data_IF_870748750493
#
_entry.id   IF_870748750493
#
_cell.length_a   1.000
_cell.length_b   1.000
_cell.length_c   1.000
_cell.angle_alpha   90.00
_cell.angle_beta   90.00
_cell.angle_gamma   90.00
#
_symmetry.space_group_name_H-M   'P 1'
#
loop_
_entity.id
_entity.type
_entity.pdbx_description
1 polymer ?
#
# COMPACT_ATOMS: atom_id res chain seq x y z
N UNK A 1 -2.10 4.15 0.24
CA UNK A 1 -1.17 2.74 -0.15
C UNK A 1 -0.97 2.82 -1.46
N UNK A 2 0.25 1.83 -1.99
CA UNK A 2 0.64 1.79 -2.80
C UNK A 2 -0.27 1.11 -4.11
N UNK A 3 -0.33 0.79 -5.27
CA UNK A 3 -0.86 0.27 -6.66
C UNK A 3 -0.96 -1.12 -6.50
N UNK A 4 -2.09 -2.07 -6.75
CA UNK A 4 -1.86 -3.05 -6.87
C UNK A 4 -3.28 -3.59 -7.96
N UNK A 5 -3.37 -4.82 -8.00
CA UNK A 5 -4.37 -5.51 -9.25
C UNK A 5 -5.50 -6.06 -8.35
N UNK A 6 -6.21 -5.36 -7.65
CA UNK A 6 -7.23 -5.55 -6.25
C UNK A 6 -7.38 -4.50 -6.14
N UNK A 7 -7.32 -3.11 -6.44
CA UNK A 7 -7.84 -2.08 -6.06
C UNK A 7 -9.41 -1.66 -6.25
N UNK A 8 -9.94 -2.34 -7.14
CA UNK A 8 -11.17 -2.41 -8.00
C UNK A 8 -11.68 -3.02 -6.37
N UNK A 9 -12.73 -2.02 -5.62
CA UNK A 9 -13.70 -2.55 -4.55
C UNK A 9 -14.31 -3.82 -5.06
N UNK A 10 -15.22 -3.47 -5.91
CA UNK A 10 -16.28 -4.38 -6.54
C UNK A 10 -15.79 -6.13 -6.78
N UNK A 11 -14.75 -5.69 -7.66
CA UNK A 11 -13.83 -6.51 -8.42
C UNK A 11 -12.26 -6.94 -8.06
N UNK A 12 -12.86 -7.54 -6.53
CA UNK A 12 -11.57 -7.73 -5.72
C UNK A 12 -11.11 -9.01 -6.65
N UNK A 13 -9.45 -9.16 -6.31
CA UNK A 13 -9.56 -10.49 -6.71
C UNK A 13 -8.45 -10.83 -5.49
N UNK A 14 -8.84 -11.91 -4.90
CA UNK A 14 -8.45 -12.46 -3.66
C UNK A 14 -7.24 -13.61 -3.75
N UNK A 15 -7.48 -14.36 -5.29
CA UNK A 15 -6.29 -14.91 -5.73
C UNK A 15 -4.89 -14.49 -6.80
N UNK A 16 -4.22 -14.75 -6.79
CA UNK A 16 -2.84 -13.75 -7.51
C UNK A 16 -2.99 -12.50 -7.16
N UNK A 17 -3.10 -12.00 -5.87
CA UNK A 17 -3.09 -10.45 -5.70
C UNK A 17 -1.24 -9.86 -6.17
N UNK A 18 -0.99 -8.88 -6.84
CA UNK A 18 0.22 -8.43 -7.55
C UNK A 18 -0.07 -6.80 -7.14
N UNK A 19 0.97 -6.21 -6.22
CA UNK A 19 0.95 -5.50 -5.77
C UNK A 19 2.58 -4.34 -6.83
N UNK A 20 2.39 -3.13 -6.82
CA UNK A 20 3.36 -2.19 -7.46
C UNK A 20 3.97 -1.77 -6.18
N UNK A 21 5.53 -1.98 -5.32
CA UNK A 21 6.01 -1.41 -4.40
C UNK A 21 6.50 -0.35 -5.18
N UNK A 22 6.37 0.31 -5.96
CA UNK A 22 7.30 1.67 -6.03
C UNK A 22 5.80 2.75 -6.61
N UNK A 23 4.71 2.34 -6.54
CA UNK A 23 3.97 3.14 -7.45
C UNK A 23 2.14 3.47 -6.02
N UNK A 24 2.34 4.64 -6.12
CA UNK A 24 1.13 5.49 -5.46
C UNK A 24 0.36 6.27 -6.17
N UNK A 25 0.78 6.76 -7.07
CA UNK A 25 0.42 8.16 -7.64
C UNK A 25 -1.13 8.03 -8.43
N UNK A 26 -1.46 7.29 -8.07
CA UNK A 26 -3.04 6.96 -8.74
C UNK A 26 -3.90 7.38 -7.77
N UNK A 27 -3.50 6.64 -6.47
CA UNK A 27 -4.23 6.71 -4.79
C UNK A 27 -4.25 8.34 -4.76
N UNK A 28 -2.52 8.91 -4.95
CA UNK A 28 -2.66 10.10 -4.68
C UNK A 28 -3.42 11.26 -4.55
N UNK A 29 -4.02 11.31 -5.91
CA UNK A 29 -5.14 12.24 -6.03
C UNK A 29 -6.29 12.70 -5.74
N UNK A 30 -6.78 11.34 -4.82
CA UNK A 30 -8.00 11.60 -3.74
C UNK A 30 -7.71 11.90 -2.60
N UNK A 31 -6.12 12.49 -2.39
CA UNK A 31 -5.61 12.80 -0.82
C UNK A 31 -6.06 14.90 -1.25
N UNK A 32 -5.86 15.26 -2.19
CA UNK A 32 -5.53 16.57 -2.78
C UNK A 32 -6.70 17.62 -1.81
N UNK A 33 -6.84 18.48 -0.92
CA UNK A 33 -7.40 19.26 -0.04
C UNK A 33 -7.79 19.02 1.24
N UNK A 34 -7.46 17.03 1.65
CA UNK A 34 -8.18 16.62 2.30
C UNK A 34 -6.96 17.10 3.58
N UNK A 35 -7.50 17.75 4.88
CA UNK A 35 -6.85 17.73 6.41
C UNK A 35 -5.92 16.97 7.19
N UNK A 36 -6.92 15.95 7.35
CA UNK A 36 -6.90 14.55 7.94
C UNK A 36 -6.56 13.40 6.97
N UNK A 37 -5.57 12.98 6.81
CA UNK A 37 -5.51 11.45 5.88
C UNK A 37 -4.98 10.34 7.38
N UNK A 38 -5.58 9.17 7.11
CA UNK A 38 -5.32 7.89 7.90
C UNK A 38 -5.06 6.92 7.00
N UNK A 39 -4.61 6.06 6.92
CA UNK A 39 -3.87 4.95 6.06
C UNK A 39 -3.64 3.70 7.21
N UNK A 40 -3.78 2.52 6.76
CA UNK A 40 -3.99 1.54 6.91
C UNK A 40 -3.48 0.65 5.75
N UNK A 41 -2.72 -0.93 6.19
CA UNK A 41 -2.04 -1.66 5.10
C UNK A 41 -1.72 -2.62 5.61
N UNK A 42 -2.51 -3.69 5.96
CA UNK A 42 -2.36 -5.33 6.80
C UNK A 42 -2.65 -6.57 6.46
N UNK A 43 -3.86 -6.75 5.95
CA UNK A 43 -4.71 -7.97 6.33
C UNK A 43 -4.14 -8.38 5.20
N UNK A 44 -3.78 -8.14 4.08
CA UNK A 44 -3.59 -8.57 2.88
C UNK A 44 -1.79 -9.09 2.89
N UNK A 45 -1.26 -9.00 3.50
CA UNK A 45 0.65 -9.16 4.06
C UNK A 45 0.23 -10.38 4.77
N UNK A 46 -0.69 -10.64 5.42
CA UNK A 46 -0.46 -11.69 5.96
C UNK A 46 -1.19 -13.26 5.53
N UNK A 47 -1.77 -13.64 4.02
CA UNK A 47 -1.84 -14.28 3.55
C UNK A 47 -1.19 -15.36 3.56
N UNK A 48 0.49 -15.21 3.22
CA UNK A 48 1.55 -16.21 2.44
C UNK A 48 2.71 -15.42 3.04
N UNK A 49 3.56 -16.47 2.99
CA UNK A 49 4.99 -16.17 3.62
C UNK A 49 5.67 -14.84 2.45
N UNK A 50 5.19 -15.33 0.80
CA UNK A 50 5.43 -14.53 0.38
C UNK A 50 4.61 -13.90 -1.30
N UNK A 51 4.82 -12.67 -1.46
CA UNK A 51 4.03 -12.01 -2.28
C UNK A 51 4.20 -11.70 -4.09
N UNK A 52 3.34 -11.31 -4.40
CA UNK A 52 4.10 -11.30 -6.19
C UNK A 52 3.99 -9.79 -6.30
N UNK A 53 5.12 -9.17 -6.57
CA UNK A 53 5.18 -7.74 -6.65
C UNK A 53 5.76 -7.45 -8.05
N UNK A 54 5.76 -6.02 -8.46
CA UNK A 54 6.19 -5.39 -9.63
C UNK A 54 7.29 -4.33 -8.61
N UNK A 55 8.47 -3.95 -9.03
CA UNK A 55 9.46 -3.02 -8.93
C UNK A 55 9.70 -2.16 -10.19
N UNK A 56 10.55 -0.89 -9.97
CA UNK A 56 10.85 0.00 -10.98
C UNK A 56 10.22 0.20 -12.31
N UNK A 57 8.94 0.07 -12.14
CA UNK A 57 8.07 -0.06 -13.35
C UNK A 57 8.63 -1.00 -14.49
N UNK A 58 8.78 -2.25 -13.60
CA UNK A 58 9.09 -3.42 -14.74
C UNK A 58 7.77 -4.28 -14.46
N UNK A 59 7.64 -4.93 -16.01
CA UNK A 59 6.72 -5.69 -16.14
C UNK A 59 7.09 -6.99 -15.85
N UNK A 60 7.90 -7.37 -14.93
CA UNK A 60 8.48 -8.44 -14.38
C UNK A 60 7.80 -8.77 -13.04
N UNK A 61 7.08 -9.88 -13.11
CA UNK A 61 6.60 -10.39 -11.45
C UNK A 61 7.44 -10.89 -10.80
N UNK A 62 7.55 -10.80 -9.24
CA UNK A 62 8.51 -11.32 -8.75
C UNK A 62 7.97 -11.87 -7.61
N UNK A 63 8.75 -12.66 -7.14
CA UNK A 63 7.89 -13.01 -5.54
C UNK A 63 9.03 -12.40 -4.33
N UNK A 64 8.45 -12.06 -3.88
CA UNK A 64 8.89 -10.91 -2.08
C UNK A 64 8.55 -12.28 -0.89
N UNK A 65 9.71 -12.03 -0.05
CA UNK A 65 9.40 -12.30 1.59
C UNK A 65 8.65 -10.77 1.78
N UNK A 66 7.46 -11.56 2.44
CA UNK A 66 6.46 -10.61 2.73
C UNK A 66 6.99 -9.06 3.86
N UNK A 67 7.72 -9.50 4.49
CA UNK A 67 8.33 -8.08 5.30
C UNK A 67 9.38 -7.40 4.22
N UNK A 68 9.97 -8.21 3.80
CA UNK A 68 10.84 -7.02 2.69
C UNK A 68 9.73 -6.09 1.70
N UNK A 69 8.64 -6.68 0.95
CA UNK A 69 8.02 -6.30 -0.16
C UNK A 69 7.02 -5.52 1.17
N UNK A 70 6.74 -5.45 2.43
CA UNK A 70 5.68 -4.33 3.32
C UNK A 70 7.02 -3.30 3.38
N UNK A 71 8.10 -3.35 3.71
CA UNK A 71 9.19 -2.42 4.22
C UNK A 71 8.67 -1.46 2.93
N UNK A 72 9.32 -1.79 1.56
CA UNK A 72 9.23 -1.16 0.19
C UNK A 72 8.16 0.16 0.32
N UNK A 73 7.00 -1.22 0.03
CA UNK A 73 5.55 -0.59 0.03
C UNK A 73 5.52 0.65 1.46
N UNK A 74 5.82 0.41 2.32
CA UNK A 74 5.85 1.05 3.49
C UNK A 74 6.97 2.56 3.21
N UNK A 75 7.99 2.47 2.44
CA UNK A 75 9.10 3.15 2.30
C UNK A 75 8.50 4.20 1.24
N UNK A 76 7.98 3.80 -0.22
CA UNK A 76 6.94 4.41 -1.23
C UNK A 76 6.18 5.53 -0.89
N UNK A 77 5.34 4.92 0.39
CA UNK A 77 4.32 5.56 1.18
C UNK A 77 5.07 6.82 1.78
N UNK A 78 5.71 6.40 2.39
CA UNK A 78 6.73 7.17 3.76
C UNK A 78 7.37 8.30 2.81
N UNK A 79 7.69 8.38 1.45
CA UNK A 79 8.86 8.92 0.39
C UNK A 79 7.55 9.91 -0.24
N UNK A 80 6.48 9.26 -0.35
CA UNK A 80 5.25 10.03 -1.22
C UNK A 80 4.56 11.17 0.20
N UNK A 81 4.59 10.78 1.27
CA UNK A 81 4.11 11.85 2.12
C UNK A 81 4.99 12.68 2.38
N UNK A 82 6.40 12.89 2.40
CA UNK A 82 7.61 13.99 2.44
C UNK A 82 6.95 14.96 1.01
N UNK A 83 6.66 14.48 -0.11
CA UNK A 83 6.82 14.97 -1.13
C UNK A 83 5.43 15.73 -1.15
N UNK A 84 4.84 15.05 -0.85
CA UNK A 84 2.94 15.26 -1.34
C UNK A 84 2.15 15.90 0.13
N UNK A 85 2.69 15.94 1.18
CA UNK A 85 1.60 16.23 2.47
C UNK A 85 2.28 18.01 2.98
N UNK A 86 1.61 19.10 3.26
CA UNK A 86 1.79 19.70 4.04
C UNK A 86 2.12 20.10 5.41
N UNK A 87 2.30 19.88 5.86
CA UNK A 87 2.44 19.23 7.12
C UNK A 87 1.86 20.36 8.14
N UNK A 88 1.93 21.80 7.35
CA UNK A 88 1.17 22.99 8.22
C UNK A 88 -0.18 22.82 8.39
N UNK A 89 -1.08 22.44 6.94
CA UNK A 89 -2.18 22.34 7.08
C UNK A 89 -3.09 21.08 6.95
N UNK A 90 -2.02 19.66 7.00
CA UNK A 90 -2.81 18.38 7.01
C UNK A 90 -1.90 18.00 7.93
N UNK A 91 -2.43 16.28 8.46
CA UNK A 91 -2.13 15.73 9.57
C UNK A 91 -2.41 14.70 8.74
N UNK A 92 -1.12 13.07 9.22
CA UNK A 92 -1.20 11.89 8.75
C UNK A 92 -0.95 11.16 9.94
N UNK A 93 -2.15 9.99 10.04
CA UNK A 93 -1.99 8.69 10.59
C UNK A 93 -2.17 7.68 10.22
N UNK A 94 -1.11 6.42 10.52
CA UNK A 94 -0.99 5.29 9.87
C UNK A 94 -1.64 4.19 11.28
N UNK A 95 -2.36 3.74 10.87
CA UNK A 95 -3.24 2.71 11.54
C UNK A 95 -2.52 1.24 11.67
N UNK A 96 -1.57 0.84 13.14
CA UNK A 96 -1.40 -0.45 13.32
C UNK A 96 -2.16 -1.37 12.50
N UNK A 97 -1.70 -2.72 12.76
CA UNK A 97 -2.39 -3.58 12.97
C UNK A 97 -3.43 -3.48 13.07
N UNK A 98 -4.54 -3.93 12.15
CA UNK A 98 -5.94 -4.69 13.19
C UNK A 98 -5.81 -6.70 13.58
N UNK A 99 -6.21 -6.93 14.48
CA UNK A 99 -6.20 -8.15 15.28
C UNK A 99 -7.15 -9.04 14.20
N UNK A 100 -7.26 -10.12 13.97
CA UNK A 100 -8.01 -11.00 13.42
C UNK A 100 -8.26 -12.66 14.89
N UNK A 101 -9.69 -12.14 14.85
CA UNK A 101 -10.63 -12.94 15.84
C UNK A 101 -10.84 -14.47 14.88
N UNK A 102 -9.81 -15.40 15.43
CA UNK A 102 -10.30 -17.03 14.00
C UNK A 102 -10.54 -17.54 14.74
N UNK A 103 -11.33 -17.58 15.83
CA UNK A 103 -11.84 -18.63 17.41
C UNK A 103 -13.07 -17.92 17.68
#
# INVERSE_FOLDING_TARGET
MVESNADHTTKHRVQKRLVRLDSIAKHSRHCEGVQVLVFESYVWWMNKPVINATINGSSGVQEFDVPKAYRLALSTWADWIRFNIDSETQRVFFMSMSPTHLW
#
